data_IF_478711475831
#
_entry.id   IF_478711475831
#
_cell.length_a   1.000
_cell.length_b   1.000
_cell.length_c   1.000
_cell.angle_alpha   90.00
_cell.angle_beta   90.00
_cell.angle_gamma   90.00
#
_symmetry.space_group_name_H-M   'P 1'
#
loop_
_entity.id
_entity.type
_entity.pdbx_description
1 polymer ?
#
# COMPACT_ATOMS: atom_id res chain seq x y z
N UNK A 1 7.75 -9.40 6.45
CA UNK A 1 7.22 -9.39 5.18
C UNK A 1 8.81 -9.49 4.10
N UNK A 2 8.20 -10.68 3.32
CA UNK A 2 9.16 -10.94 2.20
C UNK A 2 10.27 -10.18 1.28
N UNK A 3 9.54 -8.92 1.10
CA UNK A 3 9.77 -7.92 0.30
C UNK A 3 10.92 -7.11 1.11
N UNK A 4 10.63 -7.03 2.20
CA UNK A 4 11.33 -5.65 3.06
C UNK A 4 12.35 -6.44 4.35
N UNK A 5 12.32 -7.44 4.32
CA UNK A 5 13.51 -8.04 5.19
C UNK A 5 12.95 -7.64 7.11
N UNK A 6 11.71 -7.62 7.21
CA UNK A 6 11.40 -6.89 8.44
C UNK A 6 10.74 -7.99 9.06
N UNK A 7 10.79 -8.09 10.56
CA UNK A 7 9.86 -9.14 11.24
C UNK A 7 8.96 -8.22 11.74
N UNK A 8 7.48 -8.29 11.73
CA UNK A 8 6.48 -7.59 11.73
C UNK A 8 5.40 -8.70 13.04
N UNK A 9 5.37 -8.20 14.05
CA UNK A 9 4.62 -8.28 15.27
C UNK A 9 3.21 -8.33 15.78
N UNK A 10 2.38 -8.69 16.09
CA UNK A 10 1.00 -8.73 15.91
C UNK A 10 0.51 -6.85 16.21
N UNK A 11 1.16 -6.39 16.99
CA UNK A 11 1.01 -4.76 17.41
C UNK A 11 0.50 -4.04 15.51
N UNK A 12 1.58 -4.66 14.80
CA UNK A 12 1.43 -4.02 12.93
C UNK A 12 0.45 -4.15 12.45
N UNK A 13 -0.60 -5.12 12.81
CA UNK A 13 -1.88 -5.36 12.29
C UNK A 13 -2.97 -4.86 13.16
N UNK A 14 -3.74 -4.29 12.85
CA UNK A 14 -4.86 -3.14 13.56
C UNK A 14 -5.61 -3.69 12.95
N UNK A 15 -7.00 -3.87 13.93
CA UNK A 15 -8.48 -4.25 13.41
C UNK A 15 -9.07 -3.33 14.04
N UNK A 16 -10.58 -3.20 13.10
CA UNK A 16 -11.63 -2.47 13.91
C UNK A 16 -11.60 -2.91 15.08
N UNK A 17 -11.92 -4.03 15.43
CA UNK A 17 -12.14 -4.80 16.84
C UNK A 17 -11.07 -5.03 17.55
N UNK A 18 -10.00 -5.14 17.43
CA UNK A 18 -8.82 -4.48 18.47
C UNK A 18 -9.28 -2.68 19.12
N UNK A 19 -9.15 -1.74 18.19
CA UNK A 19 -9.22 -0.67 18.58
C UNK A 19 -10.82 -0.75 19.61
N UNK A 20 -11.74 -1.17 18.94
CA UNK A 20 -12.91 -0.97 19.78
C UNK A 20 -13.25 -1.41 21.19
N UNK A 21 -12.38 -2.90 21.19
CA UNK A 21 -12.00 -3.32 23.04
C UNK A 21 -11.48 -2.33 22.93
N UNK A 22 -10.54 -1.75 22.98
CA UNK A 22 -9.50 -0.89 23.32
C UNK A 22 -10.20 0.42 23.77
N UNK A 23 -11.27 0.57 23.70
CA UNK A 23 -11.80 1.65 23.65
C UNK A 23 -13.03 1.77 24.66
N UNK A 24 -13.67 0.33 24.46
CA UNK A 24 -14.42 -0.37 25.79
C UNK A 24 -13.42 -0.35 27.10
N UNK A 25 -12.38 -1.14 26.88
CA UNK A 25 -12.28 -1.28 28.21
C UNK A 25 -11.75 0.02 28.64
N UNK A 26 -11.35 0.89 28.16
CA UNK A 26 -10.81 2.46 29.14
C UNK A 26 -12.05 2.83 29.35
N UNK A 27 -13.24 3.21 28.70
CA UNK A 27 -14.32 3.29 29.34
C UNK A 27 -15.13 2.48 30.08
N UNK A 28 -14.47 1.54 30.60
CA UNK A 28 -15.44 0.77 31.63
C UNK A 28 -14.09 1.07 33.13
N UNK A 29 -13.17 1.44 32.35
CA UNK A 29 -12.04 1.78 33.60
C UNK A 29 -12.19 3.41 34.02
N UNK A 30 -12.82 4.11 33.68
CA UNK A 30 -13.41 5.51 34.03
C UNK A 30 -12.12 6.67 33.43
N UNK A 31 -11.16 6.14 32.55
CA UNK A 31 -10.60 7.09 31.42
C UNK A 31 -11.40 8.07 30.77
N UNK A 32 -12.33 7.99 30.37
CA UNK A 32 -12.91 8.97 29.74
C UNK A 32 -13.95 9.88 31.11
N UNK A 33 -13.81 9.67 32.03
CA UNK A 33 -14.70 10.38 32.74
C UNK A 33 -15.87 10.43 33.09
N UNK A 34 -16.64 9.12 33.04
CA UNK A 34 -18.33 9.44 32.67
C UNK A 34 -18.67 10.03 31.40
N UNK A 35 -18.04 10.48 30.73
CA UNK A 35 -18.64 11.30 29.30
C UNK A 35 -19.30 10.12 28.42
N UNK A 36 -19.64 10.23 27.71
CA UNK A 36 -20.14 9.47 26.56
C UNK A 36 -19.04 8.88 25.42
N UNK A 37 -18.60 8.01 24.89
CA UNK A 37 -17.67 7.64 23.97
C UNK A 37 -18.37 7.71 22.55
N UNK A 38 -17.83 8.40 21.84
CA UNK A 38 -17.95 8.40 20.40
C UNK A 38 -16.81 8.09 19.31
N UNK A 39 -17.76 7.95 18.01
CA UNK A 39 -16.76 7.40 17.13
C UNK A 39 -15.61 8.64 16.79
N UNK A 40 -15.74 10.02 16.95
CA UNK A 40 -14.62 10.53 16.99
C UNK A 40 -15.10 11.60 18.12
N UNK A 41 -14.35 12.05 19.00
CA UNK A 41 -12.69 11.91 18.41
C UNK A 41 -11.98 10.35 19.15
N UNK A 42 -12.93 9.91 19.99
CA UNK A 42 -12.26 8.57 20.62
C UNK A 42 -11.80 7.22 19.95
N UNK A 43 -12.32 6.79 19.07
CA UNK A 43 -11.94 6.16 17.94
C UNK A 43 -10.90 6.71 17.00
N UNK A 44 -11.28 7.76 16.67
CA UNK A 44 -9.87 8.03 15.41
C UNK A 44 -8.43 8.75 16.28
N UNK A 45 -8.98 8.83 17.41
CA UNK A 45 -7.95 8.93 18.70
C UNK A 45 -6.98 7.64 18.71
N UNK A 46 -7.61 7.13 19.62
CA UNK A 46 -7.00 5.55 19.82
C UNK A 46 -6.26 4.84 17.99
N UNK A 47 -6.58 5.11 17.15
CA UNK A 47 -6.44 4.86 15.99
C UNK A 47 -4.98 5.71 15.88
N UNK A 48 -4.93 6.83 16.15
CA UNK A 48 -3.96 7.87 15.85
C UNK A 48 -2.17 7.18 17.00
N UNK A 49 -3.05 7.27 18.07
CA UNK A 49 -2.09 6.73 19.40
C UNK A 49 -1.47 5.51 18.75
N UNK A 50 -2.33 4.19 18.35
CA UNK A 50 -1.65 3.41 17.84
C UNK A 50 -0.45 3.16 16.51
N UNK A 51 -1.32 4.36 16.09
CA UNK A 51 0.01 3.98 14.69
C UNK A 51 1.04 4.95 15.29
N UNK A 52 1.11 5.63 16.03
CA UNK A 52 2.65 6.62 16.42
C UNK A 52 3.62 5.53 17.82
N UNK A 53 2.72 4.94 18.36
CA UNK A 53 3.50 3.57 19.60
C UNK A 53 4.20 2.68 18.38
N UNK A 54 3.55 2.05 17.13
CA UNK A 54 4.14 1.16 16.33
C UNK A 54 5.27 1.82 15.67
N UNK A 55 4.75 2.87 15.30
CA UNK A 55 5.91 3.92 13.97
C UNK A 55 7.43 4.08 15.23
N UNK A 56 7.29 4.30 16.32
CA UNK A 56 8.73 4.74 17.22
C UNK A 56 8.92 3.17 17.57
N UNK A 57 8.79 2.26 17.28
CA UNK A 57 9.43 0.82 17.61
C UNK A 57 10.38 0.11 16.73
N UNK A 58 11.36 0.00 16.85
CA UNK A 58 12.43 -0.68 15.89
C UNK A 58 11.86 -2.30 15.47
N UNK A 59 12.07 -2.18 14.53
CA UNK A 59 11.09 -3.50 13.77
C UNK A 59 12.64 -4.51 13.03
N UNK A 60 13.77 -3.71 13.01
CA UNK A 60 14.96 -4.16 12.44
C UNK A 60 16.11 -4.82 13.74
N UNK A 61 16.75 -5.14 13.22
CA UNK A 61 17.72 -5.92 14.10
C UNK A 61 18.99 -5.03 14.61
N UNK A 62 19.01 -3.95 13.86
CA UNK A 62 20.24 -2.54 14.06
C UNK A 62 19.32 -2.10 15.64
N UNK A 63 18.18 -2.32 15.99
CA UNK A 63 17.74 -1.39 17.03
C UNK A 63 16.90 0.14 16.82
N UNK A 64 16.88 0.33 15.55
CA UNK A 64 16.88 1.96 15.01
C UNK A 64 15.57 2.04 15.01
N UNK A 65 15.01 3.47 15.37
CA UNK A 65 13.44 3.78 15.27
C UNK A 65 13.51 4.13 13.61
N UNK A 66 11.98 3.37 12.82
CA UNK A 66 12.03 3.81 11.80
C UNK A 66 12.23 5.35 11.31
N UNK A 67 12.76 5.41 10.02
CA UNK A 67 11.92 7.00 9.88
C UNK A 67 10.68 7.11 8.65
N UNK A 68 10.22 6.18 7.90
CA UNK A 68 8.95 6.05 7.34
C UNK A 68 8.21 4.80 7.84
N UNK A 69 7.40 4.81 8.05
CA UNK A 69 6.29 4.10 8.12
C UNK A 69 5.04 4.09 7.49
N UNK A 70 4.92 2.56 6.74
CA UNK A 70 3.71 2.27 5.53
C UNK A 70 2.83 1.79 6.01
N UNK A 71 2.04 2.48 6.02
CA UNK A 71 0.70 2.26 6.45
C UNK A 71 -0.20 2.17 5.45
N UNK A 72 -0.76 0.65 5.76
CA UNK A 72 -1.97 0.04 4.11
C UNK A 72 -3.34 0.08 5.07
N UNK A 73 -4.32 0.84 4.58
CA UNK A 73 -5.28 0.63 4.55
C UNK A 73 -6.46 -0.44 3.98
N UNK A 74 -6.52 -1.70 4.11
CA UNK A 74 -7.27 -2.81 3.79
C UNK A 74 -8.86 -2.37 3.46
N UNK A 75 -9.67 -2.77 2.38
CA UNK A 75 -11.15 -2.58 2.24
C UNK A 75 -10.92 -1.74 0.77
N UNK A 76 -12.46 -1.13 0.49
CA UNK A 76 -12.30 -0.12 -0.41
C UNK A 76 -12.44 1.36 0.05
N UNK A 77 -12.17 2.41 -0.32
CA UNK A 77 -12.71 3.62 0.04
C UNK A 77 -14.12 4.05 -0.29
N UNK A 78 -14.88 4.16 0.61
CA UNK A 78 -16.48 4.46 0.56
C UNK A 78 -16.97 3.14 1.41
N UNK A 79 -16.33 2.27 2.04
CA UNK A 79 -17.15 1.38 3.01
C UNK A 79 -17.39 1.99 4.11
N UNK A 80 -18.37 1.50 4.69
CA UNK A 80 -18.49 1.91 6.02
C UNK A 80 -17.61 1.71 7.13
N UNK A 81 -17.12 0.77 6.97
CA UNK A 81 -15.90 -0.04 7.72
C UNK A 81 -14.99 0.76 7.86
N UNK A 82 -14.63 1.63 6.49
CA UNK A 82 -12.99 2.66 6.33
C UNK A 82 -13.17 3.66 7.18
N UNK A 83 -15.01 4.45 6.82
CA UNK A 83 -14.87 5.60 7.60
C UNK A 83 -13.84 6.39 8.90
N UNK A 84 -13.33 5.63 9.84
CA UNK A 84 -13.02 5.63 11.19
C UNK A 84 -11.62 5.87 10.72
N UNK A 85 -11.47 5.09 10.21
CA UNK A 85 -9.83 4.77 9.73
C UNK A 85 -9.46 6.04 8.89
N UNK A 86 -10.02 6.85 7.68
CA UNK A 86 -9.77 7.61 6.88
C UNK A 86 -10.24 8.95 7.61
N UNK A 87 -11.35 9.17 8.54
CA UNK A 87 -11.48 10.25 9.44
C UNK A 87 -10.23 10.17 10.63
N UNK A 88 -9.47 9.62 10.97
CA UNK A 88 -8.47 9.24 11.44
C UNK A 88 -7.14 9.71 11.00
N UNK A 89 -7.32 9.62 9.62
CA UNK A 89 -5.91 10.01 9.29
C UNK A 89 -6.43 11.34 8.64
N UNK A 90 -7.91 11.39 8.18
CA UNK A 90 -7.32 12.81 7.61
C UNK A 90 -7.67 13.96 9.27
N UNK A 91 -7.59 13.36 10.40
CA UNK A 91 -6.70 14.38 11.76
C UNK A 91 -5.53 14.24 11.98
N UNK A 92 -4.94 13.00 11.58
CA UNK A 92 -3.37 12.94 11.67
C UNK A 92 -2.85 13.47 10.66
N UNK A 93 -3.03 13.93 9.84
CA UNK A 93 -2.38 14.57 8.41
C UNK A 93 -2.20 16.12 9.10
N UNK A 94 -2.97 16.55 9.93
CA UNK A 94 -2.69 17.72 10.42
C UNK A 94 -1.87 18.07 11.80
N UNK A 95 -1.82 16.58 12.10
CA UNK A 95 -1.55 16.93 13.88
C UNK A 95 0.12 16.50 13.48
N UNK A 96 0.35 15.49 12.33
CA UNK A 96 1.90 15.27 11.85
C UNK A 96 2.48 16.33 11.00
N UNK A 97 1.46 17.47 10.04
CA UNK A 97 1.99 18.41 9.46
C UNK A 97 2.54 17.32 7.83
N UNK A 98 2.04 18.68 6.76
CA UNK A 98 2.16 17.82 5.25
C UNK A 98 3.33 17.16 4.96
N UNK A 99 4.48 17.84 5.54
CA UNK A 99 5.60 17.07 5.26
C UNK A 99 5.71 15.52 5.64
N UNK A 100 4.85 15.17 6.66
CA UNK A 100 5.33 13.72 7.55
C UNK A 100 4.33 13.02 7.12
N UNK A 101 3.33 13.07 6.15
CA UNK A 101 2.25 12.44 5.66
C UNK A 101 1.87 12.69 3.93
N UNK A 102 2.17 11.12 3.70
CA UNK A 102 1.82 11.26 2.11
C UNK A 102 0.56 10.32 2.15
N UNK A 103 -0.30 10.51 0.99
CA UNK A 103 -1.22 9.39 0.78
C UNK A 103 -0.93 9.06 -0.55
N UNK A 104 -0.60 7.27 -0.98
CA UNK A 104 -0.98 6.60 -2.12
C UNK A 104 -2.32 6.15 -2.25
N UNK A 105 -2.96 6.45 -3.44
CA UNK A 105 -4.57 5.68 -4.04
C UNK A 105 -4.12 4.97 -4.86
N UNK A 106 -4.42 3.24 -4.34
CA UNK A 106 -4.30 2.35 -5.64
C UNK A 106 -6.10 2.04 -6.18
N UNK A 107 -6.11 2.48 -7.57
CA UNK A 107 -7.24 2.00 -8.29
C UNK A 107 -6.99 1.34 -9.05
N UNK A 108 -8.08 0.71 -9.84
CA UNK A 108 -7.76 -0.33 -11.08
C UNK A 108 -8.66 0.46 -12.04
N UNK A 109 -8.16 0.39 -13.37
CA UNK A 109 -8.54 0.77 -14.79
C UNK A 109 -8.99 -0.10 -15.27
N UNK A 110 -10.55 -0.63 -15.31
CA UNK A 110 -10.65 -1.78 -16.17
C UNK A 110 -10.75 -1.45 -17.74
N UNK A 111 -10.57 -2.62 -18.64
CA UNK A 111 -10.87 -2.54 -19.89
C UNK A 111 -11.69 -3.51 -20.65
N UNK A 112 -13.18 -3.73 -20.48
CA UNK A 112 -13.75 -4.13 -20.85
C UNK A 112 -13.14 -4.71 -22.33
N UNK A 113 -13.67 -6.33 -22.19
CA UNK A 113 -13.05 -7.08 -23.61
C UNK A 113 -14.07 -7.05 -25.02
N UNK A 114 -15.48 -6.67 -24.42
CA UNK A 114 -16.56 -6.33 -25.53
C UNK A 114 -16.28 -4.91 -25.94
N UNK A 115 -15.45 -3.80 -25.47
CA UNK A 115 -15.31 -2.77 -25.80
C UNK A 115 -13.78 -2.32 -26.19
N UNK A 116 -12.96 -2.95 -26.15
CA UNK A 116 -11.38 -2.76 -25.61
C UNK A 116 -10.93 -1.11 -25.43
N UNK A 117 -11.61 -0.91 -24.84
CA UNK A 117 -11.27 0.09 -24.21
C UNK A 117 -11.13 0.52 -22.61
N UNK A 118 -9.98 1.49 -22.32
CA UNK A 118 -9.43 1.64 -21.11
C UNK A 118 -10.62 3.05 -20.11
N UNK A 119 -11.40 2.24 -19.05
CA UNK A 119 -12.34 2.67 -18.74
C UNK A 119 -11.63 3.62 -17.06
N UNK A 120 -12.11 5.20 -17.54
CA UNK A 120 -11.11 6.17 -16.18
C UNK A 120 -12.02 6.14 -15.23
N UNK A 121 -13.11 6.38 -15.48
CA UNK A 121 -14.69 7.11 -14.38
C UNK A 121 -13.87 6.23 -12.84
N UNK A 122 -14.11 5.24 -13.08
CA UNK A 122 -13.95 4.43 -11.75
C UNK A 122 -13.09 5.31 -11.28
N UNK A 123 -11.61 5.10 -11.50
CA UNK A 123 -10.80 6.17 -10.36
C UNK A 123 -11.26 7.43 -10.67
N UNK A 124 -11.62 7.98 -11.16
CA UNK A 124 -12.24 9.31 -11.06
C UNK A 124 -12.97 9.36 -10.08
N UNK A 125 -14.33 8.68 -9.94
CA UNK A 125 -14.88 8.53 -8.62
C UNK A 125 -14.28 8.19 -7.07
N UNK A 126 -13.69 7.35 -7.43
CA UNK A 126 -12.89 6.88 -6.41
C UNK A 126 -11.93 8.17 -5.78
N UNK A 127 -10.89 8.89 -6.49
CA UNK A 127 -10.18 10.03 -6.19
C UNK A 127 -11.14 11.09 -5.62
N UNK A 128 -12.26 11.03 -6.34
CA UNK A 128 -13.11 12.50 -6.26
C UNK A 128 -13.78 12.24 -4.39
N UNK A 129 -14.13 10.61 -4.05
CA UNK A 129 -14.73 10.60 -2.38
C UNK A 129 -13.78 10.44 -1.80
N UNK A 130 -12.58 9.80 -2.23
CA UNK A 130 -11.50 10.27 -1.62
C UNK A 130 -11.20 11.76 -0.81
N UNK A 131 -10.92 12.66 -1.50
CA UNK A 131 -11.02 14.16 -1.32
C UNK A 131 -12.27 14.55 -0.69
N UNK A 132 -13.64 13.95 -0.92
CA UNK A 132 -14.80 14.78 -0.32
C UNK A 132 -14.64 14.31 1.20
N UNK A 133 -14.22 12.71 1.54
CA UNK A 133 -13.31 12.54 2.99
C UNK A 133 -12.19 13.50 3.38
N UNK A 134 -12.01 14.73 2.75
CA UNK A 134 -10.79 15.30 3.42
C UNK A 134 -9.03 14.72 3.06
N UNK A 135 -9.31 13.95 2.46
CA UNK A 135 -7.91 13.24 1.76
C UNK A 135 -7.87 13.52 0.50
N UNK A 136 -6.42 14.18 0.13
CA UNK A 136 -5.55 14.14 -1.04
C UNK A 136 -4.84 13.47 -1.34
N UNK A 137 -5.17 12.49 -2.75
CA UNK A 137 -3.75 11.41 -2.92
C UNK A 137 -2.13 12.53 -3.73
N UNK A 138 -1.39 12.01 -2.92
CA UNK A 138 -0.16 12.62 -3.20
C UNK A 138 0.43 11.51 -4.63
N UNK A 139 -0.16 10.58 -4.93
CA UNK A 139 0.11 9.48 -5.83
C UNK A 139 -1.03 8.78 -6.33
N UNK A 140 -1.27 8.83 -7.35
CA UNK A 140 -2.29 7.65 -8.06
C UNK A 140 -1.39 6.74 -8.98
N UNK A 141 -1.43 5.32 -8.24
CA UNK A 141 -1.34 4.22 -8.95
C UNK A 141 -2.76 3.71 -9.27
N UNK A 142 -2.36 3.15 -10.61
CA UNK A 142 -3.94 2.64 -11.47
C UNK A 142 -2.78 1.31 -12.36
N UNK A 143 -3.72 0.11 -11.55
CA UNK A 143 -3.28 -1.07 -11.87
C UNK A 143 -4.54 -0.98 -13.01
N UNK A 144 -4.06 -1.69 -14.07
CA UNK A 144 -4.81 -2.43 -15.45
C UNK A 144 -4.01 -3.30 -15.92
N UNK A 145 -4.67 -4.56 -16.77
CA UNK A 145 -4.71 -5.54 -17.84
C UNK A 145 -3.26 -5.32 -18.85
N UNK A 146 -3.67 -4.06 -19.20
CA UNK A 146 -2.51 -3.93 -20.43
C UNK A 146 -2.18 -2.26 -20.05
N UNK A 147 -0.71 -1.80 -20.74
CA UNK A 147 -0.23 -0.63 -20.44
C UNK A 147 -1.41 0.17 -21.38
N UNK A 148 -1.54 1.37 -20.85
CA UNK A 148 -2.47 2.29 -20.96
C UNK A 148 -1.53 3.60 -21.72
N UNK A 149 -2.06 4.33 -22.91
CA UNK A 149 -1.78 4.68 -23.85
C UNK A 149 -1.76 6.71 -22.93
N UNK A 150 -1.16 7.35 -23.39
CA UNK A 150 -0.67 8.86 -23.03
C UNK A 150 -1.83 9.22 -23.24
N UNK A 151 -2.71 9.45 -23.39
CA UNK A 151 -3.99 10.28 -23.44
C UNK A 151 -5.15 9.71 -22.22
N UNK A 152 -4.84 8.41 -21.58
CA UNK A 152 -5.73 8.15 -20.86
C UNK A 152 -4.71 8.30 -19.34
N UNK A 153 -3.53 8.62 -19.45
CA UNK A 153 -2.91 9.53 -18.22
C UNK A 153 -3.07 10.94 -18.20
N UNK A 154 -3.24 11.56 -19.42
CA UNK A 154 -3.69 12.86 -19.26
C UNK A 154 -4.80 12.92 -19.05
N UNK A 155 -5.66 12.78 -19.55
CA UNK A 155 -7.46 12.51 -19.02
C UNK A 155 -7.40 12.32 -17.18
N UNK A 156 -6.71 11.26 -16.79
CA UNK A 156 -6.67 10.68 -15.10
C UNK A 156 -5.72 12.37 -14.44
N UNK A 157 -5.03 12.51 -15.40
CA UNK A 157 -4.33 13.99 -14.67
C UNK A 157 -5.60 14.91 -14.72
N UNK A 158 -5.84 15.51 -15.74
CA UNK A 158 -6.85 16.70 -15.57
C UNK A 158 -7.43 16.07 -14.24
N UNK A 159 -8.72 15.19 -14.83
CA UNK A 159 -10.17 15.14 -14.01
C UNK A 159 -9.33 15.05 -12.43
N UNK A 160 -8.12 13.57 -12.15
CA UNK A 160 -7.98 13.87 -10.85
C UNK A 160 -6.79 14.93 -10.43
N UNK A 161 -7.07 15.94 -10.97
CA UNK A 161 -5.67 17.20 -10.44
C UNK A 161 -5.04 16.54 -9.78
N UNK A 162 -4.23 15.87 -10.45
CA UNK A 162 -2.83 15.48 -9.94
C UNK A 162 -1.36 15.85 -10.98
N UNK A 163 -0.28 16.07 -10.85
CA UNK A 163 0.65 16.49 -12.05
C UNK A 163 1.15 15.00 -12.48
N UNK A 164 1.31 14.81 -13.75
CA UNK A 164 1.72 13.60 -14.51
C UNK A 164 2.62 12.81 -14.27
N UNK A 165 3.23 13.20 -12.97
CA UNK A 165 4.58 12.75 -12.19
C UNK A 165 4.27 11.97 -10.58
N UNK A 166 2.52 12.49 -10.57
CA UNK A 166 2.30 11.91 -9.53
C UNK A 166 1.32 10.93 -9.99
N UNK A 167 1.54 10.57 -11.06
CA UNK A 167 0.27 9.22 -11.67
C UNK A 167 1.51 8.44 -12.11
N UNK A 168 1.12 7.14 -11.62
CA UNK A 168 1.84 5.95 -12.01
C UNK A 168 1.08 4.85 -12.60
N UNK A 169 1.06 4.37 -14.18
CA UNK A 169 -0.32 3.16 -14.20
C UNK A 169 0.71 1.95 -14.47
N UNK A 170 0.74 0.73 -13.25
CA UNK A 170 1.33 -0.34 -13.58
C UNK A 170 0.17 -1.48 -13.98
N UNK A 171 0.70 -1.78 -15.37
CA UNK A 171 -0.27 -3.01 -16.40
C UNK A 171 0.13 -4.40 -15.40
N UNK A 172 -0.43 -5.63 -15.72
CA UNK A 172 -0.21 -6.64 -15.27
C UNK A 172 1.07 -7.22 -15.50
N UNK A 173 2.04 -7.14 -14.42
CA UNK A 173 3.45 -7.89 -14.66
C UNK A 173 3.70 -9.32 -14.73
N UNK A 174 4.64 -9.78 -15.10
CA UNK A 174 4.52 -11.49 -15.05
C UNK A 174 5.20 -12.15 -14.05
N UNK A 175 5.79 -10.84 -13.06
CA UNK A 175 6.71 -11.72 -11.73
C UNK A 175 6.22 -9.88 -10.43
N UNK A 176 6.06 -10.23 -9.68
CA UNK A 176 6.09 -9.17 -8.47
C UNK A 176 7.11 -9.04 -8.37
N UNK A 177 8.06 -9.51 -8.58
CA UNK A 177 9.52 -8.95 -8.34
C UNK A 177 10.19 -7.44 -9.43
N UNK A 178 9.15 -7.48 -10.82
CA UNK A 178 9.32 -6.14 -11.53
C UNK A 178 8.77 -4.90 -11.11
N UNK A 179 7.76 -5.06 -9.86
CA UNK A 179 6.94 -3.98 -9.59
C UNK A 179 8.24 -2.85 -9.00
N UNK A 180 9.03 -3.08 -8.25
CA UNK A 180 9.97 -2.17 -7.37
C UNK A 180 10.36 -1.50 -9.01
N UNK A 181 11.12 -2.31 -9.59
CA UNK A 181 11.80 -1.76 -10.85
C UNK A 181 11.25 -0.85 -11.40
N UNK A 182 9.60 -1.63 -11.71
CA UNK A 182 8.45 -0.16 -13.15
C UNK A 182 8.60 0.76 -12.19
N UNK A 183 8.46 0.81 -11.18
CA UNK A 183 8.11 2.06 -9.65
C UNK A 183 9.24 2.93 -9.95
N UNK A 184 10.74 2.03 -9.80
CA UNK A 184 11.78 3.20 -9.89
C UNK A 184 12.09 3.72 -11.41
N UNK A 185 11.46 3.30 -11.92
CA UNK A 185 11.38 3.47 -13.70
C UNK A 185 10.84 5.05 -13.92
N UNK A 186 10.02 4.97 -12.96
CA UNK A 186 9.07 6.02 -13.08
C UNK A 186 9.00 7.39 -12.07
N UNK A 187 10.46 7.25 -11.28
CA UNK A 187 10.87 8.23 -10.35
C UNK A 187 10.33 8.51 -9.25
N UNK A 188 9.94 7.09 -8.66
CA UNK A 188 8.57 7.48 -7.44
C UNK A 188 9.62 7.62 -6.24
N UNK A 189 10.47 7.09 -5.93
CA UNK A 189 11.75 6.94 -5.21
C UNK A 189 12.29 8.51 -4.97
N UNK A 190 12.44 8.96 -5.90
CA UNK A 190 12.16 10.33 -6.05
C UNK A 190 11.68 11.89 -5.88
N UNK A 191 10.45 11.17 -5.97
CA UNK A 191 9.75 11.97 -5.84
C UNK A 191 9.26 12.38 -4.42
N UNK A 192 9.24 11.07 -4.03
CA UNK A 192 8.79 10.75 -2.19
C UNK A 192 10.02 11.11 -1.83
N UNK A 193 11.26 11.10 -2.02
CA UNK A 193 12.14 11.64 -1.05
C UNK A 193 11.71 13.01 -1.22
N UNK A 194 11.58 14.08 -2.46
CA UNK A 194 11.43 15.23 -2.25
C UNK A 194 10.02 15.80 -1.63
N UNK A 195 8.73 14.67 -1.48
CA UNK A 195 7.23 15.21 -1.00
C UNK A 195 7.58 15.21 0.29
N UNK A 196 8.53 14.00 0.84
CA UNK A 196 8.25 13.66 2.26
C UNK A 196 9.94 14.70 2.86
N UNK A 197 10.82 15.45 2.17
CA UNK A 197 11.90 15.75 2.72
C UNK A 197 12.90 15.19 3.43
N UNK A 198 12.81 13.86 3.31
CA UNK A 198 14.06 12.74 3.53
C UNK A 198 15.68 12.87 3.37
N UNK A 199 16.11 14.31 2.47
CA UNK A 199 17.28 14.39 2.61
C UNK A 199 18.08 13.08 1.68
N UNK A 200 17.25 12.28 0.81
CA UNK A 200 18.19 11.44 0.28
C UNK A 200 18.41 11.99 -1.29
N UNK A 201 19.69 12.47 -1.42
CA UNK A 201 20.03 13.07 -2.42
C UNK A 201 22.09 13.03 -2.44
N UNK A 202 23.05 12.59 -3.33
CA UNK A 202 22.45 11.71 -4.88
C UNK A 202 21.65 10.46 -4.10
N UNK A 203 20.78 9.95 -5.18
CA UNK A 203 20.06 8.41 -4.26
C UNK A 203 21.24 8.13 -5.94
N UNK A 204 22.10 6.75 -4.55
CA UNK A 204 23.82 6.21 -5.71
C UNK A 204 23.11 5.75 -6.68
N UNK A 205 23.33 5.32 -7.94
CA UNK A 205 22.51 5.11 -8.46
C UNK A 205 21.33 3.82 -8.42
N UNK A 206 20.31 4.07 -8.65
CA UNK A 206 19.18 3.44 -7.73
C UNK A 206 19.34 1.67 -8.47
N UNK A 207 19.66 2.04 -9.79
CA UNK A 207 19.91 0.22 -10.38
C UNK A 207 20.83 -0.18 -9.73
N UNK A 208 21.77 -0.04 -9.00
CA UNK A 208 22.38 -0.72 -8.08
C UNK A 208 21.50 -1.45 -6.80
N UNK A 209 20.88 -0.74 -6.35
CA UNK A 209 20.06 -1.87 -5.31
C UNK A 209 18.86 -1.70 -6.26
N UNK A 210 18.03 -1.84 -6.96
CA UNK A 210 17.20 -2.56 -8.33
C UNK A 210 17.91 -3.78 -8.85
N UNK A 211 19.61 -3.87 -8.62
CA UNK A 211 19.89 -4.88 -9.35
C UNK A 211 19.44 -6.36 -8.49
N UNK A 212 18.86 -6.81 -7.52
CA UNK A 212 18.90 -8.28 -7.11
C UNK A 212 17.29 -8.35 -7.88
N UNK A 213 16.56 -7.35 -7.78
CA UNK A 213 14.87 -7.22 -8.49
C UNK A 213 15.16 -7.91 -9.93
N UNK A 214 15.69 -7.13 -10.53
CA UNK A 214 16.28 -7.01 -11.77
C UNK A 214 16.31 -8.40 -11.96
N UNK A 215 17.67 -9.19 -11.86
CA UNK A 215 18.14 -10.15 -11.40
C UNK A 215 17.02 -11.99 -10.78
N UNK A 216 16.06 -11.01 -10.02
CA UNK A 216 15.20 -12.13 -9.76
C UNK A 216 13.80 -12.00 -10.96
N UNK A 217 13.56 -10.89 -11.57
CA UNK A 217 12.90 -11.26 -12.50
C UNK A 217 13.33 -11.89 -13.84
N UNK A 218 14.38 -11.79 -14.35
CA UNK A 218 15.06 -11.90 -15.33
C UNK A 218 15.46 -14.21 -14.82
N UNK A 219 15.63 -14.42 -13.72
CA UNK A 219 16.01 -15.96 -13.76
C UNK A 219 14.54 -16.42 -13.61
N UNK A 220 13.18 -15.86 -12.93
CA UNK A 220 11.62 -16.22 -13.00
C UNK A 220 11.52 -16.89 -15.10
N UNK A 221 11.93 -15.17 -15.58
CA UNK A 221 11.79 -15.78 -17.12
C UNK A 221 12.46 -16.78 -17.65
N UNK A 222 13.73 -16.70 -17.33
CA UNK A 222 14.24 -18.08 -17.72
C UNK A 222 14.42 -19.53 -17.17
N UNK A 223 13.27 -19.65 -16.65
CA UNK A 223 13.61 -21.10 -15.72
C UNK A 223 13.52 -22.16 -16.88
N UNK A 224 14.76 -23.42 -16.68
CA UNK A 224 14.83 -24.30 -17.64
C UNK A 224 13.63 -25.72 -17.14
N UNK A 225 13.66 -25.90 -16.10
CA UNK A 225 12.71 -26.98 -15.29
C UNK A 225 11.88 -26.80 -14.94
N UNK A 226 10.61 -27.54 -15.20
CA UNK A 226 9.37 -27.55 -14.58
C UNK A 226 9.33 -28.66 -13.86
N UNK A 227 8.83 -28.45 -12.58
CA UNK A 227 8.64 -29.23 -11.55
C UNK A 227 7.11 -29.09 -10.90
N UNK A 228 6.34 -30.20 -10.78
CA UNK A 228 5.08 -30.32 -9.92
C UNK A 228 5.50 -30.70 -8.92
N UNK A 229 4.40 -30.22 -8.51
CA UNK A 229 4.28 -30.02 -7.10
C UNK A 229 3.26 -30.18 -6.60
N UNK A 230 2.55 -31.26 -6.11
CA UNK A 230 1.27 -31.32 -5.53
C UNK A 230 1.19 -30.93 -4.31
N UNK A 231 -0.13 -29.72 -4.33
CA UNK A 231 -0.37 -29.17 -2.49
C UNK A 231 -1.73 -30.20 -2.25
N UNK A 232 -1.76 -31.20 -1.26
CA UNK A 232 -2.37 -31.88 -0.54
C UNK A 232 -3.12 -30.47 0.61
N UNK A 233 -4.73 -30.26 -0.14
CA UNK A 233 -5.12 -29.08 0.58
C UNK A 233 -6.52 -29.11 0.60
N UNK A 234 -7.18 -28.78 1.81
CA UNK A 234 -8.63 -28.41 2.50
C UNK A 234 -9.82 -27.98 0.97
N UNK A 235 -8.86 -26.73 0.75
CA UNK A 235 -9.57 -25.94 0.10
C UNK A 235 -9.40 -25.38 -1.54
N UNK A 236 -9.74 -26.36 -2.40
CA UNK A 236 -9.70 -26.70 -3.60
C UNK A 236 -9.49 -25.58 -4.99
N UNK A 237 -10.55 -24.46 -4.34
CA UNK A 237 -11.01 -23.27 -5.02
C UNK A 237 -10.58 -22.27 -4.45
N UNK A 238 -9.98 -22.26 -3.05
CA UNK A 238 -9.95 -20.83 -2.69
C UNK A 238 -8.50 -20.94 -2.78
N UNK A 239 -7.34 -20.57 -3.67
CA UNK A 239 -6.17 -20.18 -4.55
C UNK A 239 -5.45 -19.24 -2.86
N UNK A 240 -6.65 -18.25 -2.32
CA UNK A 240 -5.89 -17.60 -1.33
C UNK A 240 -5.34 -18.13 -0.21
N UNK A 241 -5.93 -19.15 0.03
CA UNK A 241 -5.26 -19.99 1.37
C UNK A 241 -4.79 -20.36 0.87
N UNK A 242 -3.60 -20.57 -0.02
CA UNK A 242 -2.58 -21.73 -0.15
C UNK A 242 -1.37 -20.52 -0.72
N UNK A 243 -1.72 -19.34 -0.95
CA UNK A 243 -1.15 -17.86 -1.67
C UNK A 243 0.46 -18.28 -0.98
N UNK A 244 0.57 -18.17 0.27
CA UNK A 244 2.15 -17.59 1.32
C UNK A 244 2.88 -19.40 0.89
N UNK A 245 1.93 -20.25 0.79
CA UNK A 245 3.36 -21.81 0.37
C UNK A 245 3.66 -21.75 -0.84
N UNK A 246 2.54 -21.36 -1.90
CA UNK A 246 3.04 -21.07 -3.58
C UNK A 246 3.84 -19.52 -3.88
N UNK A 247 4.04 -18.97 -3.23
CA UNK A 247 4.99 -17.93 -3.23
C UNK A 247 6.49 -18.41 -2.79
N UNK A 248 6.08 -19.26 -1.30
CA UNK A 248 7.23 -19.52 -0.73
C UNK A 248 8.23 -20.80 -1.74
N UNK A 249 7.34 -21.63 -2.39
CA UNK A 249 7.98 -22.60 -3.25
C UNK A 249 8.62 -22.15 -4.43
N UNK A 250 7.41 -21.10 -5.02
CA UNK A 250 7.85 -20.33 -6.37
C UNK A 250 9.47 -19.45 -5.90
N UNK A 251 9.64 -19.12 -5.03
CA UNK A 251 10.75 -18.47 -4.00
C UNK A 251 12.18 -19.27 -4.31
N UNK A 252 11.45 -20.70 -3.62
CA UNK A 252 12.50 -21.59 -3.12
C UNK A 252 13.28 -22.00 -5.21
N UNK A 253 12.13 -22.48 -5.59
CA UNK A 253 12.57 -22.74 -7.24
C UNK A 253 13.51 -21.89 -7.79
N UNK A 254 13.18 -20.34 -7.86
CA UNK A 254 13.55 -19.63 -8.29
C UNK A 254 15.24 -19.52 -7.65
N UNK A 255 15.46 -19.61 -6.99
CA UNK A 255 17.01 -19.94 -5.98
C UNK A 255 17.60 -21.09 -6.67
N UNK A 256 17.34 -21.92 -7.69
CA UNK A 256 17.85 -23.44 -7.58
C UNK A 256 17.90 -23.37 -9.64
N UNK A 257 17.11 -22.81 -10.25
CA UNK A 257 17.12 -21.83 -11.71
C UNK A 257 16.05 -22.81 -12.08
#
# INVERSE_FOLDING_TARGET
MMFLNITLHRQNNITTGKIYKQVIDRERHGDYLGKTVQVVPHITDAIQEWIEKVAQKPISETGKTPEVCIIELGGIVGDIESMAFIEAFRQFQFRVKRENFCVAHVSLIPQPRTTGEHKTKPTQSLVCELRELGLSPDIIVCRSEKPIGQSVKEMISNFCHVAPQQFISIPDLESVYEVPVFMENHGMAEYLSHRLHLGITPLAPMRKYMKPWICLGEKMRHLKYEVMVAIVGKYTRLEDSYTSITKALHHAGNKIG
#
